data_IF_347241258125
#
_entry.id   IF_347241258125
#
_cell.length_a   1.000
_cell.length_b   1.000
_cell.length_c   1.000
_cell.angle_alpha   90.00
_cell.angle_beta   90.00
_cell.angle_gamma   90.00
#
_symmetry.space_group_name_H-M   'P 1'
#
loop_
_entity.id
_entity.type
_entity.pdbx_description
1 polymer ?
#
# COMPACT_ATOMS: atom_id res chain seq x y z
N UNK A 1 -58.77 -12.56 -43.37
CA UNK A 1 -58.57 -12.87 -42.05
C UNK A 1 -57.90 -14.41 -41.87
N UNK A 2 -56.80 -14.23 -41.30
CA UNK A 2 -55.74 -13.52 -40.82
C UNK A 2 -53.93 -13.91 -41.02
N UNK A 3 -53.54 -12.88 -41.00
CA UNK A 3 -52.12 -12.96 -41.70
C UNK A 3 -50.87 -13.21 -40.24
N UNK A 4 -50.36 -14.45 -41.06
CA UNK A 4 -49.19 -15.04 -39.93
C UNK A 4 -47.67 -13.89 -39.93
N UNK A 5 -47.50 -13.97 -38.77
CA UNK A 5 -46.57 -13.27 -38.34
C UNK A 5 -44.91 -14.05 -38.68
N UNK A 6 -43.75 -13.92 -39.13
CA UNK A 6 -42.92 -13.82 -39.18
C UNK A 6 -41.60 -12.95 -39.11
N UNK A 7 -41.94 -12.26 -38.10
CA UNK A 7 -40.42 -11.30 -37.75
C UNK A 7 -39.09 -11.69 -37.66
N UNK A 8 -38.11 -11.02 -38.20
CA UNK A 8 -36.76 -11.25 -38.02
C UNK A 8 -35.98 -10.52 -37.02
N UNK A 9 -35.96 -11.27 -36.16
CA UNK A 9 -34.90 -10.75 -34.95
C UNK A 9 -33.33 -10.28 -35.28
N UNK A 10 -33.25 -9.08 -35.41
CA UNK A 10 -31.96 -8.72 -35.59
C UNK A 10 -31.39 -9.15 -34.12
N UNK A 11 -30.02 -9.60 -34.06
CA UNK A 11 -28.73 -10.12 -32.88
C UNK A 11 -28.23 -8.75 -32.34
N UNK A 12 -28.63 -8.08 -31.69
CA UNK A 12 -27.95 -6.96 -30.78
C UNK A 12 -26.54 -7.86 -30.18
N UNK A 13 -25.40 -7.59 -30.63
CA UNK A 13 -24.29 -8.15 -30.07
C UNK A 13 -23.76 -6.96 -29.01
N UNK A 14 -24.06 -7.22 -27.48
CA UNK A 14 -23.84 -6.61 -26.81
C UNK A 14 -22.17 -6.39 -26.33
N UNK A 15 -21.33 -5.77 -26.89
CA UNK A 15 -19.97 -5.85 -26.52
C UNK A 15 -20.09 -5.41 -25.41
N UNK A 16 -20.06 -6.04 -24.08
CA UNK A 16 -19.08 -5.99 -23.00
C UNK A 16 -17.81 -5.86 -22.73
N UNK A 17 -17.74 -4.71 -22.59
CA UNK A 17 -16.11 -4.43 -22.44
C UNK A 17 -16.02 -5.20 -21.03
N UNK A 18 -15.15 -5.82 -21.03
CA UNK A 18 -14.30 -6.38 -20.28
C UNK A 18 -13.26 -5.57 -19.50
N UNK A 19 -13.42 -5.44 -18.63
CA UNK A 19 -12.52 -4.24 -17.51
C UNK A 19 -11.64 -5.86 -17.71
N UNK A 20 -10.45 -5.87 -17.72
CA UNK A 20 -9.57 -6.47 -17.02
C UNK A 20 -9.47 -6.02 -15.91
N UNK A 21 -9.27 -7.23 -15.34
CA UNK A 21 -9.27 -6.83 -13.69
C UNK A 21 -7.81 -6.53 -13.44
N UNK A 22 -7.84 -5.13 -12.73
CA UNK A 22 -6.08 -4.91 -12.45
C UNK A 22 -5.76 -6.05 -11.65
N UNK A 23 -4.25 -6.36 -12.63
CA UNK A 23 -3.58 -7.56 -11.73
C UNK A 23 -3.28 -7.12 -10.28
N UNK A 24 -4.00 -7.37 -9.11
CA UNK A 24 -3.47 -7.20 -7.84
C UNK A 24 -2.31 -8.62 -7.88
N UNK A 25 -1.08 -7.64 -7.14
CA UNK A 25 0.50 -8.47 -6.57
C UNK A 25 0.23 -8.52 -5.46
N UNK A 26 1.19 -9.78 -4.66
CA UNK A 26 1.50 -9.95 -3.28
C UNK A 26 2.27 -8.80 -2.86
N UNK A 27 2.15 -7.98 -1.74
CA UNK A 27 2.98 -6.92 -1.26
C UNK A 27 4.16 -7.94 -0.42
N UNK A 28 5.34 -7.93 -1.59
CA UNK A 28 6.55 -8.70 -0.49
C UNK A 28 7.44 -7.77 0.15
N UNK A 29 7.79 -6.15 -0.11
CA UNK A 29 8.75 -5.59 0.19
C UNK A 29 8.41 -4.14 0.34
N UNK A 30 8.20 -4.04 2.23
CA UNK A 30 7.64 -2.73 2.95
C UNK A 30 8.70 -2.17 3.36
N UNK A 31 8.85 -0.85 3.10
CA UNK A 31 9.80 0.13 3.89
C UNK A 31 8.87 1.16 4.90
N UNK A 32 9.27 0.95 6.17
CA UNK A 32 8.17 1.75 7.45
C UNK A 32 9.29 3.28 7.44
N UNK A 33 8.83 3.94 7.33
CA UNK A 33 9.23 5.52 7.66
C UNK A 33 8.75 6.22 9.03
N UNK A 34 8.38 5.20 10.19
CA UNK A 34 8.12 5.97 11.53
C UNK A 34 8.21 4.93 12.54
N UNK A 35 8.44 4.93 13.36
CA UNK A 35 8.33 3.78 14.37
C UNK A 35 7.36 2.98 14.88
N UNK A 36 5.97 4.15 15.29
CA UNK A 36 4.95 3.41 15.07
C UNK A 36 3.99 2.44 13.63
N UNK A 37 4.55 2.60 12.45
CA UNK A 37 4.33 2.49 11.49
C UNK A 37 5.00 0.85 11.51
N UNK A 38 6.07 1.14 11.49
CA UNK A 38 6.75 -0.28 11.75
C UNK A 38 6.42 -1.31 13.25
N UNK A 39 5.83 -0.93 14.39
CA UNK A 39 5.44 -1.94 15.24
C UNK A 39 3.45 -2.52 14.53
N UNK A 40 3.16 -1.59 13.74
CA UNK A 40 1.91 -1.56 12.93
C UNK A 40 1.91 -2.89 12.34
N UNK A 41 2.91 -2.41 11.31
CA UNK A 41 3.54 -3.64 10.40
C UNK A 41 3.63 -4.92 11.33
N UNK A 42 4.52 -4.85 12.11
CA UNK A 42 4.51 -6.27 12.67
C UNK A 42 3.31 -7.12 13.10
N UNK A 43 2.37 -5.76 14.15
CA UNK A 43 1.13 -6.38 14.48
C UNK A 43 0.28 -7.01 13.59
N UNK A 44 0.32 -6.57 12.30
CA UNK A 44 -0.65 -6.50 10.92
C UNK A 44 0.12 -8.56 10.64
N UNK A 45 1.17 -8.63 10.94
CA UNK A 45 1.33 -10.05 10.11
C UNK A 45 2.40 -9.58 9.01
N UNK A 46 2.65 -8.45 9.08
CA UNK A 46 3.59 -7.66 7.75
C UNK A 46 5.08 -7.75 7.93
N UNK A 47 5.43 -8.17 8.81
CA UNK A 47 6.78 -7.99 9.94
C UNK A 47 7.94 -8.81 8.72
N UNK A 48 7.82 -9.71 8.80
CA UNK A 48 8.29 -9.94 7.95
C UNK A 48 8.95 -9.50 6.47
N UNK A 49 7.76 -8.73 5.91
CA UNK A 49 8.11 -8.29 4.47
C UNK A 49 8.82 -7.35 4.37
N UNK A 50 9.36 -6.28 5.89
CA UNK A 50 9.94 -4.86 5.96
C UNK A 50 11.39 -5.49 5.39
N UNK A 51 12.02 -4.90 4.72
CA UNK A 51 12.96 -4.21 4.05
C UNK A 51 13.76 -3.40 4.52
N UNK A 52 13.08 -2.21 5.49
CA UNK A 52 13.83 -0.58 5.74
C UNK A 52 12.73 -0.54 6.99
N UNK A 53 13.55 0.70 7.47
CA UNK A 53 12.70 0.97 8.27
C UNK A 53 13.65 2.53 8.97
N UNK A 54 12.37 2.93 10.04
CA UNK A 54 12.93 4.28 10.39
C UNK A 54 13.79 4.38 11.35
N UNK A 55 15.00 5.41 11.93
CA UNK A 55 15.50 5.37 12.99
C UNK A 55 14.47 5.60 14.08
N UNK A 56 14.81 4.81 14.92
CA UNK A 56 13.97 4.53 16.58
C UNK A 56 12.92 3.34 15.76
N UNK A 57 12.66 2.54 15.20
CA UNK A 57 11.97 1.85 15.12
C UNK A 57 12.90 0.23 15.85
N UNK A 58 12.50 0.39 16.42
CA UNK A 58 13.05 -0.82 17.74
C UNK A 58 12.26 -1.68 18.66
N UNK A 59 10.90 -1.77 18.40
CA UNK A 59 10.02 -2.54 18.41
C UNK A 59 9.81 -3.05 16.92
N UNK A 60 9.27 -4.34 17.46
CA UNK A 60 9.73 -5.65 17.88
C UNK A 60 11.65 -5.79 17.95
N UNK A 61 11.90 -6.36 18.82
CA UNK A 61 13.51 -6.57 18.36
C UNK A 61 13.80 -6.74 17.36
N UNK A 62 13.53 -7.63 16.41
CA UNK A 62 13.75 -7.97 15.12
C UNK A 62 13.49 -6.59 13.96
N UNK A 63 13.24 -5.71 14.38
CA UNK A 63 12.88 -4.41 13.71
C UNK A 63 14.28 -3.61 13.58
N UNK A 64 14.91 -4.26 14.69
CA UNK A 64 16.95 -3.46 14.92
C UNK A 64 17.69 -4.11 14.09
N UNK A 65 17.56 -5.15 13.23
CA UNK A 65 17.92 -5.98 12.59
C UNK A 65 18.27 -5.12 11.04
N UNK A 66 16.74 -4.34 10.67
CA UNK A 66 16.58 -4.03 9.50
C UNK A 66 17.44 -2.72 9.50
N UNK A 67 17.83 -2.20 8.41
CA UNK A 67 18.09 -0.63 7.73
C UNK A 67 17.83 0.17 7.97
N UNK A 68 17.96 1.14 7.90
CA UNK A 68 17.41 2.70 8.34
C UNK A 68 17.03 3.56 6.96
N UNK A 69 16.06 3.90 6.89
CA UNK A 69 16.09 4.72 5.63
C UNK A 69 15.27 6.09 5.83
N UNK A 70 15.12 6.30 7.43
CA UNK A 70 14.25 7.65 7.85
C UNK A 70 14.66 7.96 9.09
N UNK A 71 14.49 9.51 8.79
CA UNK A 71 14.58 10.13 10.49
C UNK A 71 14.13 11.64 10.89
N UNK A 72 13.83 12.39 11.84
CA UNK A 72 14.02 13.39 11.96
C UNK A 72 13.93 13.95 11.06
N UNK A 73 15.21 14.59 10.46
CA UNK A 73 15.90 15.35 9.92
C UNK A 73 15.37 14.79 7.99
N UNK A 74 14.81 13.47 7.91
CA UNK A 74 14.39 13.29 6.25
C UNK A 74 14.34 11.92 5.73
N UNK A 75 14.24 12.05 4.75
CA UNK A 75 14.22 10.21 3.96
C UNK A 75 15.05 10.12 3.29
N UNK A 76 15.63 8.90 3.26
CA UNK A 76 16.56 8.57 2.38
C UNK A 76 16.50 7.60 1.16
N UNK A 77 15.74 9.16 -0.48
CA UNK A 77 14.78 8.97 -0.98
C UNK A 77 15.72 7.88 -2.12
N UNK A 78 16.49 7.96 -2.79
CA UNK A 78 17.56 7.42 -3.60
C UNK A 78 17.55 5.61 -2.86
N UNK A 79 18.01 5.70 -1.63
CA UNK A 79 18.04 4.29 -0.89
C UNK A 79 16.36 3.39 -0.98
N UNK A 80 15.71 4.32 -0.96
CA UNK A 80 14.03 3.86 -0.98
C UNK A 80 14.21 2.74 -1.95
N UNK A 81 14.38 3.98 -3.17
CA UNK A 81 13.93 3.60 -4.47
C UNK A 81 15.18 2.19 -4.99
N UNK A 82 16.14 2.06 -4.78
CA UNK A 82 17.43 1.12 -4.39
C UNK A 82 16.34 -0.11 -3.94
N UNK A 83 15.68 -0.06 -2.99
CA UNK A 83 15.04 -1.02 -2.53
C UNK A 83 13.70 -1.99 -2.92
N UNK A 84 13.21 -1.14 -4.00
CA UNK A 84 11.55 -1.08 -5.08
C UNK A 84 11.13 -1.69 -3.88
N UNK A 85 10.76 -0.80 -3.03
CA UNK A 85 9.22 -1.42 -2.16
C UNK A 85 7.77 -1.56 -3.16
N UNK A 86 7.15 -2.49 -2.63
CA UNK A 86 5.69 -2.32 -3.20
C UNK A 86 4.66 -1.58 -2.43
N UNK A 87 4.91 -1.23 -0.93
CA UNK A 87 4.20 -0.65 -0.17
C UNK A 87 5.50 0.23 1.06
N UNK A 88 4.87 1.36 0.58
CA UNK A 88 5.46 2.26 1.83
C UNK A 88 4.34 2.96 3.12
N UNK A 89 4.93 2.66 4.44
CA UNK A 89 3.70 2.79 5.57
C UNK A 89 4.65 4.40 5.73
N UNK A 90 3.84 5.53 5.47
CA UNK A 90 3.80 6.51 6.00
C UNK A 90 3.13 7.30 7.01
N UNK A 91 3.88 8.68 7.64
CA UNK A 91 3.38 9.34 9.20
C UNK A 91 3.28 10.70 7.87
N UNK A 92 2.19 11.13 7.89
CA UNK A 92 1.48 12.07 7.45
C UNK A 92 2.17 13.38 7.73
N UNK A 93 2.17 13.41 9.40
CA UNK A 93 2.21 14.61 10.19
C UNK A 93 3.70 14.83 10.85
N UNK A 94 4.58 13.49 10.53
CA UNK A 94 6.34 13.54 11.39
C UNK A 94 7.03 13.17 9.98
N UNK A 95 6.73 12.70 8.91
CA UNK A 95 7.39 12.74 7.52
C UNK A 95 7.45 13.77 6.60
N UNK A 96 8.65 14.38 6.10
CA UNK A 96 8.27 15.70 5.43
C UNK A 96 7.42 15.11 4.13
N UNK A 97 6.50 16.07 3.77
CA UNK A 97 5.34 16.05 3.08
C UNK A 97 5.78 15.63 1.49
N UNK A 98 7.24 16.47 1.10
CA UNK A 98 7.98 16.86 -0.09
C UNK A 98 8.26 15.50 -0.50
N UNK A 99 9.02 15.02 0.45
CA UNK A 99 9.85 13.73 -0.04
C UNK A 99 8.31 12.66 -0.16
N UNK A 100 7.03 12.76 0.37
CA UNK A 100 6.23 11.38 0.55
C UNK A 100 5.83 12.00 -0.86
N UNK A 101 5.48 12.99 -1.44
CA UNK A 101 5.18 13.45 -3.00
C UNK A 101 6.15 12.82 -4.16
N UNK A 102 7.69 13.31 -3.62
CA UNK A 102 8.12 12.64 -4.72
C UNK A 102 7.95 10.99 -4.82
N UNK A 103 7.92 10.20 -3.77
CA UNK A 103 7.97 8.52 -3.39
C UNK A 103 6.49 8.48 -4.36
N UNK A 104 5.20 9.01 -4.21
CA UNK A 104 4.29 8.89 -5.21
C UNK A 104 4.22 9.33 -6.71
N UNK A 105 5.46 10.55 -6.81
CA UNK A 105 5.64 10.55 -8.23
C UNK A 105 6.31 9.72 -9.18
N UNK A 106 7.20 9.12 -8.30
CA UNK A 106 7.90 7.94 -8.58
C UNK A 106 7.39 6.32 -8.93
N UNK A 107 5.77 6.35 -8.72
CA UNK A 107 5.17 5.83 -8.84
C UNK A 107 5.31 4.34 -7.47
N UNK A 108 5.56 4.86 -6.33
CA UNK A 108 5.32 3.88 -4.84
C UNK A 108 3.69 3.61 -4.33
N UNK A 109 3.27 3.00 -4.27
CA UNK A 109 2.37 2.93 -3.03
C UNK A 109 2.81 3.69 -2.03
N UNK A 110 2.14 4.62 -1.29
CA UNK A 110 1.90 4.98 0.04
C UNK A 110 0.80 4.55 0.85
N UNK A 111 1.02 4.06 1.84
CA UNK A 111 -0.25 3.45 2.87
C UNK A 111 -0.17 4.74 4.17
N UNK A 112 -0.81 6.17 4.15
CA UNK A 112 -0.89 6.56 5.19
C UNK A 112 -1.45 6.24 6.70
N UNK A 113 -0.45 6.33 7.56
CA UNK A 113 -1.39 6.10 9.04
C UNK A 113 -1.93 6.80 9.48
N UNK A 114 -3.55 6.36 10.07
CA UNK A 114 -3.83 7.22 10.90
C UNK A 114 -3.97 7.16 12.04
N UNK A 115 -3.22 7.31 13.12
CA UNK A 115 -3.55 6.69 14.62
C UNK A 115 -3.52 7.99 15.38
N UNK A 116 -4.53 8.82 14.84
CA UNK A 116 -4.76 10.32 15.76
C UNK A 116 -5.90 9.81 16.99
N UNK A 117 -6.30 8.23 17.11
CA UNK A 117 -7.34 8.18 18.65
C UNK A 117 -6.68 6.49 18.52
N UNK A 118 -7.60 5.71 19.59
CA UNK A 118 -7.42 4.64 19.61
C UNK A 118 -7.99 3.83 18.32
N UNK A 119 -9.55 4.21 18.35
CA UNK A 119 -10.23 3.17 17.17
C UNK A 119 -8.82 3.67 15.85
N UNK A 120 -8.34 4.45 15.84
CA UNK A 120 -7.87 5.00 14.67
C UNK A 120 -6.72 4.07 14.43
N UNK A 121 -6.02 3.70 15.30
CA UNK A 121 -5.20 2.20 15.71
C UNK A 121 -5.68 1.17 14.84
N UNK A 122 -6.60 0.80 15.62
CA UNK A 122 -7.32 -0.58 15.42
C UNK A 122 -7.73 -0.76 14.32
N UNK A 123 -8.27 0.58 13.45
CA UNK A 123 -8.47 1.14 11.93
C UNK A 123 -7.28 0.76 11.11
N UNK A 124 -5.58 0.90 11.60
CA UNK A 124 -5.07 1.10 10.49
C UNK A 124 -4.39 -0.41 10.68
N UNK A 125 -4.77 -1.17 12.20
CA UNK A 125 -3.89 -2.83 11.66
C UNK A 125 -4.69 -3.28 10.89
N UNK A 126 -6.27 -3.34 11.02
CA UNK A 126 -7.20 -3.69 10.48
C UNK A 126 -6.91 -3.43 8.89
N UNK A 127 -6.87 -2.28 8.70
CA UNK A 127 -6.62 -2.14 7.23
C UNK A 127 -5.04 -2.60 6.59
N UNK A 128 -4.01 -2.70 7.39
CA UNK A 128 -2.97 -3.27 7.15
C UNK A 128 -3.06 -4.94 6.79
N UNK A 129 -3.93 -5.35 8.15
CA UNK A 129 -4.03 -6.75 8.11
C UNK A 129 -4.95 -7.33 6.71
N UNK A 130 -5.61 -6.51 5.95
CA UNK A 130 -6.27 -6.39 5.07
C UNK A 130 -5.36 -6.64 3.59
N UNK A 131 -4.23 -6.14 3.63
CA UNK A 131 -3.32 -5.52 2.68
C UNK A 131 -2.65 -7.03 2.37
N UNK A 132 -2.75 -7.69 1.59
CA UNK A 132 -2.31 -8.83 1.40
C UNK A 132 -1.72 -8.35 -0.21
N UNK A 133 -2.30 -7.77 -1.35
CA UNK A 133 -2.36 -7.55 -2.58
C UNK A 133 -2.09 -5.72 -2.84
N UNK A 134 -1.41 -5.32 -3.23
CA UNK A 134 -1.76 -3.82 -3.99
C UNK A 134 -2.08 -3.81 -5.58
N UNK A 135 -2.82 -2.99 -6.34
CA UNK A 135 -2.88 -3.19 -7.36
C UNK A 135 -1.87 -2.38 -8.54
N UNK A 136 -1.33 -2.96 -9.25
CA UNK A 136 -0.64 -2.83 -10.09
C UNK A 136 -0.81 -1.94 -11.35
#
# INVERSE_FOLDING_TARGET
>A
MNNTYVGLLALLASGSSLASPMANTDIERIVSLAPHTTELAYAAGLGNKLVAVSEYSDYPEAAQKLERVANYQGIKLERIVALEPDLILAWPTGNPARELEKLEQLGFNLYYSKAKSLDGIANNLEALSNMRTIPK
#
